data_IF_152917229377
#
_entry.id   IF_152917229377
#
_cell.length_a   1.000
_cell.length_b   1.000
_cell.length_c   1.000
_cell.angle_alpha   90.00
_cell.angle_beta   90.00
_cell.angle_gamma   90.00
#
_symmetry.space_group_name_H-M   'P 1'
#
loop_
_entity.id
_entity.type
_entity.pdbx_description
1 polymer ?
#
# COMPACT_ATOMS: atom_id res chain seq x y z
N UNK A 1 9.67 -6.25 -7.20
CA UNK A 1 9.50 -7.31 -6.36
C UNK A 1 8.17 -7.61 -6.05
N UNK A 2 7.68 -8.41 -6.05
CA UNK A 2 6.25 -9.37 -5.30
C UNK A 2 6.51 -9.75 -3.62
N UNK A 3 5.90 -8.57 -2.97
CA UNK A 3 5.52 -7.87 -1.73
C UNK A 3 4.73 -8.94 -0.66
N UNK A 4 4.86 -9.94 -0.49
CA UNK A 4 4.45 -11.18 0.44
C UNK A 4 3.76 -10.55 1.55
N UNK A 5 2.44 -11.49 2.29
CA UNK A 5 2.14 -11.08 3.84
C UNK A 5 2.10 -11.97 4.88
N UNK A 6 2.75 -12.04 5.83
CA UNK A 6 2.22 -13.19 6.91
C UNK A 6 0.73 -12.79 7.06
N UNK A 7 -0.20 -14.16 7.15
CA UNK A 7 -1.34 -13.83 7.53
C UNK A 7 -1.78 -13.79 8.98
N UNK A 8 -1.17 -15.18 9.76
CA UNK A 8 -1.07 -15.07 11.26
C UNK A 8 -0.48 -13.97 12.32
N UNK A 9 -0.48 -12.60 11.35
CA UNK A 9 0.30 -11.59 11.90
C UNK A 9 -0.33 -10.81 11.71
N UNK A 10 -1.68 -10.45 11.02
CA UNK A 10 -2.42 -9.68 10.61
C UNK A 10 -3.44 -9.01 11.44
N UNK A 11 -2.98 -7.86 11.92
CA UNK A 11 -4.32 -7.17 12.91
C UNK A 11 -5.43 -7.43 13.14
N UNK A 12 -5.92 -7.76 11.87
CA UNK A 12 -7.68 -7.85 11.31
C UNK A 12 -7.99 -9.33 12.50
N UNK A 13 -7.35 -10.31 11.51
CA UNK A 13 -7.30 -11.50 11.86
C UNK A 13 -7.26 -12.25 13.75
N UNK A 14 -5.87 -11.19 14.23
CA UNK A 14 -5.68 -11.51 15.45
C UNK A 14 -6.23 -11.09 16.97
N UNK A 15 -6.42 -9.58 16.21
CA UNK A 15 -6.50 -8.61 17.48
C UNK A 15 -8.50 -8.35 16.99
N UNK A 16 -8.97 -8.71 18.96
CA UNK A 16 -10.59 -8.56 18.76
C UNK A 16 -10.71 -7.14 18.07
N UNK A 17 -11.97 -6.92 17.78
CA UNK A 17 -11.89 -5.02 17.26
C UNK A 17 -12.32 -4.51 18.16
N UNK A 18 -12.53 -4.57 19.70
CA UNK A 18 -12.62 -4.12 20.76
C UNK A 18 -11.60 -3.65 21.11
N UNK A 19 -10.06 -4.18 20.79
CA UNK A 19 -9.13 -4.25 21.94
C UNK A 19 -8.78 -2.70 21.33
N UNK A 20 -7.69 -1.11 21.85
CA UNK A 20 -7.09 -0.46 21.47
C UNK A 20 -5.63 -1.01 21.05
N UNK A 21 -5.57 -0.60 19.80
CA UNK A 21 -4.07 -0.41 19.14
C UNK A 21 -3.61 0.83 18.88
N UNK A 22 -1.91 0.90 18.53
CA UNK A 22 -1.56 1.76 18.32
C UNK A 22 -1.03 2.04 16.97
N UNK A 23 -0.98 2.71 15.86
CA UNK A 23 0.00 2.55 14.68
C UNK A 23 1.45 3.41 14.96
N UNK A 24 2.40 1.88 14.38
CA UNK A 24 3.86 2.65 14.75
C UNK A 24 4.46 4.06 13.96
N UNK A 25 3.63 4.17 13.23
CA UNK A 25 3.78 5.92 12.05
C UNK A 25 3.43 6.81 12.86
N UNK A 26 2.31 6.67 13.90
CA UNK A 26 1.91 7.67 15.12
C UNK A 26 2.81 7.82 16.30
N UNK A 27 3.14 6.81 16.55
CA UNK A 27 4.31 6.72 17.50
C UNK A 27 5.55 7.39 17.31
N UNK A 28 5.86 7.05 16.02
CA UNK A 28 7.25 7.75 15.67
C UNK A 28 7.11 8.98 15.63
N UNK A 29 6.04 9.84 14.75
CA UNK A 29 5.91 11.43 14.68
C UNK A 29 5.72 12.08 16.23
N UNK A 30 4.99 11.14 17.57
CA UNK A 30 5.33 11.84 18.58
C UNK A 30 6.31 11.93 19.58
N UNK A 31 7.22 10.71 18.87
CA UNK A 31 8.66 10.76 19.67
C UNK A 31 9.66 11.47 18.66
N UNK A 32 9.20 12.37 18.17
CA UNK A 32 10.36 13.28 17.27
C UNK A 32 11.01 12.75 16.01
N UNK A 33 9.99 11.91 15.18
CA UNK A 33 10.63 11.85 13.90
C UNK A 33 10.06 12.80 12.86
N UNK A 34 10.59 13.05 12.28
CA UNK A 34 10.34 14.44 11.50
C UNK A 34 9.79 13.85 10.51
N UNK A 35 9.41 12.75 9.92
CA UNK A 35 9.80 12.62 8.32
C UNK A 35 8.55 11.96 7.99
N UNK A 36 7.30 12.57 8.42
CA UNK A 36 6.09 11.62 8.32
C UNK A 36 5.96 12.33 6.90
N UNK A 37 5.57 13.60 6.69
CA UNK A 37 5.27 14.35 5.85
C UNK A 37 5.95 13.86 4.32
N UNK A 38 7.56 13.69 4.18
CA UNK A 38 7.93 13.26 3.46
C UNK A 38 7.65 11.96 2.79
N UNK A 39 7.68 10.89 4.12
CA UNK A 39 7.23 9.34 3.41
C UNK A 39 6.18 9.35 3.12
N UNK A 40 5.05 10.62 3.45
CA UNK A 40 3.49 10.49 2.99
C UNK A 40 3.71 10.88 1.28
N UNK A 41 4.33 11.45 0.96
CA UNK A 41 4.58 12.44 -0.50
C UNK A 41 5.12 11.11 -0.94
N UNK A 42 6.37 10.61 -0.75
CA UNK A 42 6.96 9.49 -1.58
C UNK A 42 6.06 8.20 -1.94
N UNK A 43 5.41 7.76 -0.81
CA UNK A 43 4.35 6.71 -0.97
C UNK A 43 3.07 7.04 -1.43
N UNK A 44 2.48 8.08 -1.45
CA UNK A 44 1.85 8.59 -3.15
C UNK A 44 2.14 8.42 -4.29
N UNK A 45 3.33 8.70 -5.16
CA UNK A 45 3.82 9.14 -6.26
C UNK A 45 3.92 7.65 -6.49
N UNK A 46 4.58 6.95 -5.33
CA UNK A 46 4.68 5.02 -5.42
C UNK A 46 3.80 4.56 -6.00
N UNK A 47 2.58 4.91 -5.33
CA UNK A 47 0.98 4.31 -5.78
C UNK A 47 1.03 4.84 -6.80
N UNK A 48 0.76 6.11 -7.14
CA UNK A 48 0.22 6.77 -8.66
C UNK A 48 0.85 5.92 -9.78
N UNK A 49 2.79 5.52 -9.88
CA UNK A 49 3.37 4.72 -10.52
C UNK A 49 2.92 2.98 -10.86
N UNK A 50 2.49 2.62 -9.57
CA UNK A 50 2.10 1.25 -9.60
C UNK A 50 0.84 0.79 -9.95
N UNK A 51 -0.65 2.29 -10.07
CA UNK A 51 -1.93 1.96 -10.64
C UNK A 51 -1.59 2.09 -12.34
N UNK A 52 -0.53 3.22 -12.67
CA UNK A 52 -0.40 3.49 -14.20
C UNK A 52 0.08 2.10 -14.48
N UNK A 53 1.18 1.47 -14.06
CA UNK A 53 1.50 0.58 -14.47
C UNK A 53 0.85 -0.93 -14.47
N UNK A 54 -0.28 -1.12 -13.74
CA UNK A 54 -1.31 -2.13 -13.55
C UNK A 54 -2.42 -1.86 -14.99
N UNK A 55 -2.85 -0.53 -15.47
CA UNK A 55 -3.23 0.17 -16.09
C UNK A 55 -2.89 -0.25 -17.49
N UNK A 56 -1.22 -0.09 -17.56
CA UNK A 56 -0.96 -0.28 -18.83
C UNK A 56 -1.01 -1.50 -19.37
N UNK A 57 -0.58 -2.20 -18.29
CA UNK A 57 -0.49 -4.04 -18.14
C UNK A 57 -2.26 -4.38 -18.53
N UNK A 58 -3.20 -3.97 -18.15
CA UNK A 58 -4.14 -4.04 -18.10
C UNK A 58 -4.53 -3.85 -19.74
N UNK A 59 -4.48 -2.44 -20.50
CA UNK A 59 -4.69 -2.52 -21.73
C UNK A 59 -4.14 -3.16 -22.47
N UNK A 60 -2.57 -3.44 -22.33
CA UNK A 60 -1.92 -4.64 -23.31
C UNK A 60 -2.80 -5.91 -23.31
N UNK A 61 -3.17 -6.28 -22.52
CA UNK A 61 -3.87 -7.32 -22.65
C UNK A 61 -5.10 -7.58 -22.99
N UNK A 62 -5.94 -6.25 -22.99
CA UNK A 62 -7.13 -6.52 -23.91
C UNK A 62 -6.73 -5.96 -25.20
N UNK A 63 -5.87 -5.16 -25.56
CA UNK A 63 -5.57 -5.07 -26.94
C UNK A 63 -4.77 -6.12 -28.10
N UNK A 64 -3.88 -6.94 -27.27
CA UNK A 64 -3.86 -8.63 -27.23
C UNK A 64 -4.67 -9.72 -27.27
N UNK A 65 -6.54 -9.29 -26.71
CA UNK A 65 -7.33 -9.62 -27.11
C UNK A 65 -8.16 -9.65 -27.96
N UNK A 66 -7.66 -8.46 -28.80
CA UNK A 66 -8.38 -7.90 -29.52
C UNK A 66 -10.11 -7.22 -29.08
N UNK A 67 -10.09 -7.41 -28.07
CA UNK A 67 -10.86 -6.31 -27.17
C UNK A 67 -10.78 -4.75 -27.07
N UNK A 68 -9.41 -4.27 -27.56
CA UNK A 68 -9.67 -2.73 -27.49
C UNK A 68 -8.52 -2.27 -28.59
N UNK A 69 -9.34 -1.53 -29.88
CA UNK A 69 -8.52 -1.88 -30.90
C UNK A 69 -7.25 -0.75 -30.95
#
# INVERSE_FOLDING_TARGET
>A
KKRMVVPAALKVVRLKPTRKFAYLGRLAHEVGWKYQAVTATLEEKRKEKNVEKKICKFTEVLKTNGLLV
#
